data_IF_855299852173
#
_entry.id   IF_855299852173
#
_cell.length_a   1.000
_cell.length_b   1.000
_cell.length_c   1.000
_cell.angle_alpha   90.00
_cell.angle_beta   90.00
_cell.angle_gamma   90.00
#
_symmetry.space_group_name_H-M   'P 1'
#
loop_
_entity.id
_entity.type
_entity.pdbx_description
1 polymer ?
#
# COMPACT_ATOMS: atom_id res chain seq x y z
N UNK A 1 17.91 -18.65 -19.99
CA UNK A 1 17.53 -18.79 -18.58
C UNK A 1 16.99 -17.16 -18.09
N UNK A 2 16.73 -15.90 -19.02
CA UNK A 2 16.92 -14.95 -18.29
C UNK A 2 15.50 -14.28 -17.83
N UNK A 3 13.96 -14.95 -18.26
CA UNK A 3 12.96 -14.72 -18.47
C UNK A 3 12.43 -14.89 -16.72
N UNK A 4 12.48 -16.49 -16.86
CA UNK A 4 12.30 -17.21 -15.67
C UNK A 4 12.19 -16.46 -14.05
N UNK A 5 13.31 -15.95 -14.01
CA UNK A 5 14.09 -15.30 -12.88
C UNK A 5 13.43 -14.05 -12.65
N UNK A 6 13.05 -12.84 -13.54
CA UNK A 6 12.54 -12.07 -13.63
C UNK A 6 10.82 -12.13 -13.38
N UNK A 7 10.56 -13.29 -13.50
CA UNK A 7 8.96 -13.71 -13.41
C UNK A 7 8.42 -14.18 -11.76
N UNK A 8 9.44 -15.12 -11.27
CA UNK A 8 9.58 -15.43 -10.07
C UNK A 8 10.16 -14.86 -9.15
N UNK A 9 10.87 -13.63 -9.50
CA UNK A 9 11.27 -12.43 -8.82
C UNK A 9 10.03 -11.13 -8.45
N UNK A 10 9.27 -11.03 -9.74
CA UNK A 10 7.80 -10.38 -9.54
C UNK A 10 7.04 -11.38 -8.37
N UNK A 11 6.52 -12.48 -8.82
CA UNK A 11 5.87 -13.05 -8.45
C UNK A 11 6.24 -13.27 -6.38
N UNK A 12 7.54 -13.21 -6.39
CA UNK A 12 8.05 -13.38 -4.63
C UNK A 12 7.79 -11.77 -4.18
N UNK A 13 8.26 -10.65 -5.08
CA UNK A 13 7.80 -9.43 -4.23
C UNK A 13 6.70 -9.56 -4.27
N UNK A 14 5.82 -10.08 -5.02
CA UNK A 14 4.06 -9.25 -4.94
C UNK A 14 3.53 -10.19 -3.69
N UNK A 15 4.16 -11.54 -3.30
CA UNK A 15 3.75 -11.91 -2.30
C UNK A 15 4.09 -11.50 -0.91
N UNK A 16 5.41 -10.64 -0.90
CA UNK A 16 5.77 -10.46 0.36
C UNK A 16 5.30 -9.20 0.51
N UNK A 17 4.88 -8.49 -0.23
CA UNK A 17 3.94 -7.22 0.07
C UNK A 17 2.56 -7.80 0.21
N UNK A 18 2.26 -8.12 -0.12
CA UNK A 18 0.26 -9.25 0.26
C UNK A 18 0.37 -9.96 1.84
N UNK A 19 1.53 -10.48 2.12
CA UNK A 19 1.90 -11.23 3.08
C UNK A 19 2.11 -10.19 4.30
N UNK A 20 3.03 -9.44 3.96
CA UNK A 20 3.32 -8.44 5.03
C UNK A 20 2.58 -7.18 4.77
N UNK A 21 1.72 -6.86 4.34
CA UNK A 21 0.34 -5.90 4.45
C UNK A 21 -0.80 -6.73 4.97
N UNK A 22 -1.00 -8.51 4.80
CA UNK A 22 -2.26 -8.79 5.69
C UNK A 22 -1.83 -8.84 6.84
N UNK A 23 -0.57 -9.73 7.61
CA UNK A 23 -0.44 -10.08 9.00
C UNK A 23 0.35 -8.59 9.80
N UNK A 24 0.84 -7.22 9.02
CA UNK A 24 1.18 -6.31 9.63
C UNK A 24 -0.01 -5.35 9.57
N UNK A 25 -1.09 -5.80 9.41
CA UNK A 25 -2.13 -4.28 9.07
C UNK A 25 -2.37 -4.16 10.70
N UNK A 26 -2.51 -2.72 10.57
CA UNK A 26 -2.78 -1.94 11.67
C UNK A 26 -4.04 -2.10 12.22
N UNK A 27 -4.21 -2.55 13.87
CA UNK A 27 -5.39 -2.77 14.59
C UNK A 27 -6.96 -2.07 13.71
N UNK A 28 -6.38 -0.66 13.74
CA UNK A 28 -7.79 0.38 13.25
C UNK A 28 -8.33 0.15 11.54
N UNK A 29 -7.83 -0.99 10.88
CA UNK A 29 -7.75 -1.27 9.69
C UNK A 29 -8.50 -3.03 10.05
N UNK A 30 -8.28 -3.32 11.43
CA UNK A 30 -8.83 -4.97 11.42
C UNK A 30 -10.13 -4.66 12.14
N UNK A 31 -10.27 -3.03 12.76
CA UNK A 31 -11.71 -3.07 13.25
C UNK A 31 -12.46 -2.50 11.43
N UNK A 32 -11.92 -1.43 11.58
CA UNK A 32 -12.70 -1.59 9.96
C UNK A 32 -13.52 -3.04 9.42
N UNK A 33 -12.12 -3.97 9.17
CA UNK A 33 -12.80 -5.14 8.07
C UNK A 33 -13.84 -5.95 8.87
N UNK A 34 -13.38 -5.83 10.31
CA UNK A 34 -14.52 -6.45 11.07
C UNK A 34 -16.13 -6.12 11.09
N UNK A 35 -15.90 -4.64 10.80
CA UNK A 35 -17.30 -3.90 10.69
C UNK A 35 -17.82 -4.10 9.45
N UNK A 36 -17.18 -3.63 8.19
CA UNK A 36 -17.26 -3.63 7.10
C UNK A 36 -17.93 -5.28 6.69
N UNK A 37 -16.87 -6.18 6.83
CA UNK A 37 -17.14 -7.20 6.16
C UNK A 37 -18.73 -8.06 6.29
N UNK A 38 -19.15 -8.14 7.12
CA UNK A 38 -20.62 -8.79 7.04
C UNK A 38 -21.44 -7.98 5.91
N UNK A 39 -21.22 -6.79 5.13
CA UNK A 39 -21.89 -6.42 4.39
C UNK A 39 -21.26 -6.19 3.17
N UNK A 40 -19.71 -6.11 2.83
CA UNK A 40 -19.05 -5.80 1.66
C UNK A 40 -18.16 -7.16 1.40
N UNK A 41 -18.35 -8.10 2.40
CA UNK A 41 -18.02 -9.59 2.44
C UNK A 41 -16.53 -9.91 2.36
N UNK A 42 -15.78 -11.11 1.33
CA UNK A 42 -14.05 -10.91 1.63
C UNK A 42 -13.26 -10.26 0.88
N UNK A 43 -13.20 -9.27 0.06
CA UNK A 43 -12.77 -8.44 -0.84
C UNK A 43 -12.26 -7.11 0.42
N UNK A 44 -13.27 -6.69 1.31
CA UNK A 44 -12.69 -5.79 2.60
C UNK A 44 -11.03 -5.98 3.03
N UNK A 45 -10.93 -6.88 3.26
CA UNK A 45 -9.88 -6.54 4.06
C UNK A 45 -8.76 -7.02 2.43
N UNK A 46 -8.72 -7.49 1.74
CA UNK A 46 -7.57 -7.54 0.74
C UNK A 46 -7.71 -6.25 -0.11
N UNK A 47 -8.74 -5.08 0.01
CA UNK A 47 -8.84 -4.18 -0.36
C UNK A 47 -8.08 -2.94 0.86
N UNK A 48 -8.24 -3.29 2.23
CA UNK A 48 -7.99 -2.71 3.56
C UNK A 48 -6.47 -2.85 3.58
N UNK A 49 -5.57 -4.03 2.94
CA UNK A 49 -4.37 -4.42 2.96
C UNK A 49 -3.91 -3.41 1.62
N UNK A 50 -4.39 -3.35 0.47
CA UNK A 50 -4.01 -2.58 -0.46
C UNK A 50 -4.12 -1.39 -0.38
N UNK A 51 -4.86 -0.58 -0.10
CA UNK A 51 -5.04 0.55 0.47
C UNK A 51 -3.72 0.89 1.60
N UNK A 52 -3.78 0.47 1.95
CA UNK A 52 -2.41 0.17 3.77
C UNK A 52 -1.12 0.56 2.49
N UNK A 53 -1.59 -0.06 1.71
CA UNK A 53 0.21 -0.27 0.87
C UNK A 53 0.61 0.21 -0.20
N UNK A 54 -0.64 1.45 -0.56
CA UNK A 54 -0.41 2.14 -1.70
C UNK A 54 -0.82 3.23 -1.46
N UNK A 55 -1.90 4.12 -0.32
CA UNK A 55 -2.24 5.02 -0.25
C UNK A 55 -1.86 5.76 1.46
N UNK A 56 -1.42 4.70 2.18
CA UNK A 56 -0.83 5.37 3.54
C UNK A 56 0.74 6.22 3.11
N UNK A 57 0.97 7.21 3.43
CA UNK A 57 2.28 8.07 3.44
C UNK A 57 3.32 7.23 4.07
N UNK A 58 4.30 6.74 3.05
CA UNK A 58 5.16 5.56 3.55
C UNK A 58 5.90 6.06 4.28
N UNK A 59 6.47 7.58 4.12
CA UNK A 59 7.07 8.08 5.38
C UNK A 59 6.72 8.51 6.63
N UNK A 60 5.17 8.31 7.36
CA UNK A 60 5.05 8.29 7.97
C UNK A 60 4.49 6.30 8.38
N UNK A 61 4.56 5.77 7.67
CA UNK A 61 4.55 4.11 8.11
C UNK A 61 5.73 3.53 8.04
N UNK A 62 6.68 3.03 8.63
CA UNK A 62 7.91 2.55 8.53
C UNK A 62 8.35 0.85 8.12
N UNK A 63 6.53 0.57 9.05
CA UNK A 63 6.58 -0.92 8.56
C UNK A 63 6.14 -1.01 6.69
N UNK A 64 5.18 -0.20 6.60
CA UNK A 64 5.12 -0.69 4.84
C UNK A 64 6.41 -0.14 3.92
N UNK A 65 6.95 0.36 4.44
CA UNK A 65 8.55 1.11 4.33
C UNK A 65 9.36 -0.50 3.63
N UNK A 66 9.54 -0.85 5.25
CA UNK A 66 9.77 -2.16 5.35
C UNK A 66 9.67 -2.79 4.60
N UNK A 67 8.51 -3.49 4.38
CA UNK A 67 7.92 -4.54 3.80
C UNK A 67 8.28 -4.14 1.92
N UNK A 68 7.80 -3.11 1.55
CA UNK A 68 8.33 -2.87 0.50
C UNK A 68 10.06 -2.93 -0.21
N UNK A 69 10.75 -2.55 0.69
CA UNK A 69 11.88 -2.73 1.21
C UNK A 69 12.38 -4.10 0.59
N UNK A 70 12.45 -4.99 2.03
CA UNK A 70 12.30 -6.26 2.16
C UNK A 70 11.98 -7.23 0.62
N UNK A 71 10.60 -6.80 0.12
CA UNK A 71 9.94 -7.24 -1.07
C UNK A 71 11.09 -7.10 -2.36
N UNK A 72 11.01 -5.68 -2.47
CA UNK A 72 12.24 -5.24 -3.30
C UNK A 72 13.52 -6.13 -3.53
N UNK A 73 14.26 -5.99 -2.05
CA UNK A 73 15.78 -6.56 -2.38
C UNK A 73 15.63 -8.16 -2.55
N UNK A 74 14.91 -9.09 -1.87
CA UNK A 74 14.23 -10.08 -2.37
C UNK A 74 14.09 -10.22 -3.83
N UNK A 75 13.25 -9.56 -4.22
CA UNK A 75 13.10 -9.39 -5.67
C UNK A 75 14.13 -9.52 -6.72
N UNK A 76 14.97 -8.39 -6.35
CA UNK A 76 16.06 -8.01 -7.13
C UNK A 76 17.39 -9.22 -7.04
N UNK A 77 17.41 -9.79 -5.80
CA UNK A 77 17.90 -10.89 -5.58
C UNK A 77 17.79 -12.04 -6.78
N UNK A 78 16.22 -12.38 -6.98
CA UNK A 78 16.06 -13.12 -7.56
C UNK A 78 16.47 -12.58 -9.03
N UNK A 79 15.92 -11.45 -9.76
CA UNK A 79 16.37 -11.43 -11.07
C UNK A 79 17.86 -10.98 -11.41
N UNK A 80 18.68 -10.84 -10.20
CA UNK A 80 19.79 -11.09 -10.24
C UNK A 80 20.65 -10.20 -11.13
N UNK A 81 19.35 -9.18 -11.76
CA UNK A 81 20.53 -7.70 -12.87
C UNK A 81 19.72 -6.36 -12.52
N UNK A 82 20.80 -5.21 -12.14
CA UNK A 82 19.45 -3.78 -11.57
C UNK A 82 18.80 -3.88 -12.77
N UNK A 83 18.89 -4.00 -14.42
CA UNK A 83 17.71 -3.88 -15.18
C UNK A 83 16.75 -4.73 -14.79
N UNK A 84 17.03 -6.31 -14.25
CA UNK A 84 15.77 -7.08 -13.89
C UNK A 84 15.45 -6.55 -12.53
N UNK A 85 15.91 -6.16 -11.62
CA UNK A 85 15.21 -5.84 -10.02
C UNK A 85 14.18 -4.74 -10.55
N UNK A 86 15.15 -3.94 -11.74
CA UNK A 86 13.59 -2.27 -11.86
C UNK A 86 12.43 -2.58 -12.38
N UNK A 87 12.49 -4.14 -13.61
CA UNK A 87 11.19 -4.66 -13.83
C UNK A 87 10.42 -5.01 -13.19
N UNK A 88 10.92 -6.35 -12.31
CA UNK A 88 10.65 -6.39 -11.04
C UNK A 88 9.78 -6.01 -9.87
N UNK A 89 10.18 -4.90 -9.62
CA UNK A 89 9.85 -3.88 -8.71
C UNK A 89 8.84 -3.03 -8.77
N UNK A 90 8.88 -2.30 -10.45
CA UNK A 90 7.71 -1.70 -11.22
C UNK A 90 6.72 -2.41 -11.25
N UNK A 91 7.00 -3.81 -11.68
CA UNK A 91 5.70 -4.76 -12.03
C UNK A 91 4.80 -5.14 -11.08
N UNK A 92 5.61 -5.47 -9.63
CA UNK A 92 5.09 -5.53 -8.57
C UNK A 92 4.27 -4.74 -7.82
N UNK A 93 4.85 -3.66 -8.03
CA UNK A 93 4.06 -1.95 -7.77
C UNK A 93 2.52 -1.77 -8.34
N UNK A 94 2.80 -2.16 -9.81
CA UNK A 94 1.74 -2.23 -11.15
C UNK A 94 0.56 -3.12 -10.62
N UNK A 95 1.23 -4.42 -10.04
CA UNK A 95 0.50 -5.20 -9.91
C UNK A 95 -0.72 -5.36 -8.55
N UNK A 96 -0.32 -4.69 -7.39
CA UNK A 96 -0.54 -4.55 -6.29
C UNK A 96 -1.66 -3.37 -6.92
N UNK A 97 -1.40 -2.45 -7.69
CA UNK A 97 -2.04 -1.42 -8.16
C UNK A 97 -3.48 -2.13 -8.90
N UNK A 98 -3.30 -3.09 -10.16
CA UNK A 98 -4.74 -3.61 -10.75
C UNK A 98 -5.55 -4.73 -9.67
N UNK A 99 -4.60 -4.90 -9.13
CA UNK A 99 -5.10 -5.57 -7.77
C UNK A 99 -6.34 -4.97 -6.63
N UNK A 100 -5.92 -3.65 -6.38
CA UNK A 100 -6.30 -2.74 -5.55
C UNK A 100 -7.45 -2.38 -6.50
N UNK A 101 -7.77 -1.99 -7.95
CA UNK A 101 -8.99 -1.47 -8.66
C UNK A 101 -9.65 -2.90 -8.63
N UNK A 102 -8.98 -3.72 -9.04
CA UNK A 102 -10.15 -5.12 -9.24
C UNK A 102 -10.87 -5.76 -8.10
N UNK A 103 -10.18 -5.18 -6.43
CA UNK A 103 -11.25 -5.65 -5.33
C UNK A 103 -11.97 -4.29 -5.06
N UNK A 104 -11.97 -2.99 -5.43
CA UNK A 104 -12.64 -2.16 -5.45
C UNK A 104 -13.86 -2.35 -5.99
N UNK A 105 -13.57 -2.68 -7.57
CA UNK A 105 -14.96 -3.31 -8.47
C UNK A 105 -15.34 -4.29 -7.82
N UNK A 106 -14.75 -5.71 -7.20
CA UNK A 106 -15.43 -6.65 -6.39
C UNK A 106 -16.45 -5.90 -5.61
N UNK A 107 -15.59 -4.74 -4.51
CA UNK A 107 -16.93 -4.25 -3.86
C UNK A 107 -17.92 -3.40 -3.66
N UNK A 108 -18.09 -2.90 -5.32
CA UNK A 108 -18.93 -1.90 -5.77
C UNK A 108 -19.92 -3.18 -6.56
N UNK A 109 -19.97 -3.54 -6.99
CA UNK A 109 -20.10 -5.07 -7.78
C UNK A 109 -21.23 -6.12 -6.46
N UNK A 110 -20.67 -5.95 -5.54
CA UNK A 110 -21.45 -7.11 -4.58
C UNK A 110 -22.44 -6.37 -3.54
N UNK A 111 -22.13 -5.60 -3.94
CA UNK A 111 -23.39 -4.11 -3.40
C UNK A 111 -23.06 -3.74 -1.79
N UNK A 112 -23.65 -2.23 -1.68
CA UNK A 112 -23.35 -1.97 -0.11
C UNK A 112 -24.82 -1.68 0.15
N UNK A 113 -25.64 -2.20 1.26
CA UNK A 113 -26.57 -1.46 1.83
C UNK A 113 -26.40 -0.42 2.70
N UNK A 114 -26.08 0.71 2.87
CA UNK A 114 -26.19 1.53 3.43
C UNK A 114 -26.79 1.79 4.66
N UNK A 115 -28.52 1.21 4.15
CA UNK A 115 -29.19 1.63 5.19
C UNK A 115 -29.64 0.53 6.25
N UNK A 116 -28.08 -0.20 6.68
CA UNK A 116 -28.03 -0.75 7.81
C UNK A 116 -26.67 -1.46 8.37
N UNK A 117 -25.51 -0.22 8.44
CA UNK A 117 -24.35 -0.18 9.04
C UNK A 117 -24.08 -1.29 9.89
N UNK A 118 -23.37 -2.56 10.43
CA UNK A 118 -23.69 -3.71 11.29
C UNK A 118 -23.25 -2.63 12.74
N UNK A 119 -23.70 -2.66 13.64
CA UNK A 119 -22.80 -2.16 14.97
C UNK A 119 -21.19 -2.56 15.48
N UNK A 120 -21.05 -1.61 15.37
CA UNK A 120 -20.03 -1.65 15.66
C UNK A 120 -18.83 -2.70 16.73
N UNK A 121 -18.13 -3.41 16.13
CA UNK A 121 -18.06 -4.83 16.86
C UNK A 121 -17.42 -4.43 18.63
N UNK A 122 -18.07 -5.71 19.44
CA UNK A 122 -17.88 -5.11 20.51
C UNK A 122 -16.35 -5.07 20.98
N UNK A 123 -16.30 -4.60 21.88
CA UNK A 123 -14.65 -3.64 22.72
C UNK A 123 -13.59 -3.04 21.57
N UNK A 124 -14.03 -2.23 20.48
CA UNK A 124 -13.72 -1.80 19.69
C UNK A 124 -14.21 -0.24 19.72
N UNK A 125 -13.45 1.15 19.58
CA UNK A 125 -13.95 2.37 20.04
C UNK A 125 -13.73 3.00 18.45
N UNK A 126 -14.50 4.48 18.06
CA UNK A 126 -14.37 4.97 17.42
C UNK A 126 -12.51 5.81 17.43
N UNK A 127 -11.82 5.11 18.71
CA UNK A 127 -10.68 5.88 18.35
C UNK A 127 -9.28 5.40 17.67
N UNK A 128 -9.87 3.58 17.49
CA UNK A 128 -9.50 2.61 16.70
C UNK A 128 -9.18 3.33 15.21
N UNK A 129 -10.50 3.79 14.97
CA UNK A 129 -10.97 3.93 12.95
C UNK A 129 -9.80 5.41 13.47
N UNK A 130 -9.87 6.28 13.98
CA UNK A 130 -8.29 7.10 14.18
C UNK A 130 -7.06 7.17 14.33
N UNK A 131 -6.91 5.54 14.64
CA UNK A 131 -5.76 5.32 14.67
C UNK A 131 -5.53 4.64 13.23
N UNK A 132 -5.94 4.50 11.99
CA UNK A 132 -5.84 4.29 10.85
C UNK A 132 -4.85 4.97 10.66
N UNK A 133 -3.66 4.99 9.85
CA UNK A 133 -2.76 5.24 9.23
C UNK A 133 -3.03 6.90 7.83
N UNK A 134 -3.98 5.86 7.44
CA UNK A 134 -4.56 6.48 6.16
C UNK A 134 -5.09 7.62 6.51
N UNK A 135 -6.01 7.30 7.81
CA UNK A 135 -7.03 8.55 8.51
C UNK A 135 -5.92 9.68 9.03
N UNK A 136 -5.06 8.92 9.88
CA UNK A 136 -3.84 9.95 10.14
C UNK A 136 -2.96 11.06 9.28
N UNK A 137 -2.40 9.96 8.63
CA UNK A 137 -2.06 10.98 7.41
C UNK A 137 -3.14 11.78 6.27
N UNK A 138 -4.03 11.71 6.51
CA UNK A 138 -5.29 12.50 5.49
C UNK A 138 -5.24 13.74 7.03
N UNK A 139 -5.53 13.47 7.59
CA UNK A 139 -5.69 14.63 9.02
C UNK A 139 -4.93 15.39 8.73
N UNK A 140 -3.60 14.82 8.97
CA UNK A 140 -2.05 15.64 9.03
C UNK A 140 -1.76 16.72 7.59
N UNK A 141 -2.25 16.19 6.41
CA UNK A 141 -2.39 16.46 5.41
C UNK A 141 -3.61 17.89 5.07
N UNK A 142 -4.63 17.85 5.23
CA UNK A 142 -5.80 18.23 5.17
C UNK A 142 -5.82 19.92 6.61
N UNK A 143 -4.78 19.49 7.26
CA UNK A 143 -4.41 20.85 8.50
C UNK A 143 -3.47 21.49 7.81
N UNK A 144 -2.65 21.01 7.17
CA UNK A 144 -1.34 21.85 6.19
C UNK A 144 -2.14 22.30 5.48
N UNK A 145 -3.29 22.04 4.29
CA UNK A 145 -3.84 23.01 3.69
C UNK A 145 -4.76 23.69 3.77
N UNK A 146 -5.18 24.19 5.28
CA UNK A 146 -6.28 24.91 5.93
C UNK A 146 -5.54 25.51 6.08
N UNK A 147 -4.46 25.59 6.73
CA UNK A 147 -3.39 26.49 7.47
C UNK A 147 -2.76 27.35 6.27
N UNK A 148 -2.10 26.44 4.82
CA UNK A 148 -2.10 27.55 4.15
C UNK A 148 -3.20 27.82 3.19
N UNK A 149 -4.56 28.06 2.77
CA UNK A 149 -5.20 28.60 2.75
C UNK A 149 -5.42 29.82 3.68
N UNK A 150 -5.10 30.24 4.61
CA UNK A 150 -5.36 31.73 5.50
C UNK A 150 -3.88 32.40 4.67
N UNK A 151 -2.82 31.75 3.91
CA UNK A 151 -1.94 32.99 3.61
C UNK A 151 -1.68 32.83 2.16
N UNK A 152 -2.78 33.37 1.14
CA UNK A 152 -2.79 34.05 -0.06
C UNK A 152 -2.76 32.72 -1.66
N UNK A 153 -3.66 32.66 -1.91
CA UNK A 153 -3.41 31.54 -3.05
C UNK A 153 -3.84 30.38 -2.73
N UNK A 154 -4.26 29.10 -3.56
CA UNK A 154 -3.88 27.90 -3.71
C UNK A 154 -3.13 27.32 -4.57
N UNK A 155 -1.75 26.71 -4.00
CA UNK A 155 -0.79 26.56 -4.36
C UNK A 155 -0.95 25.29 -4.63
N UNK A 156 -1.19 25.03 -6.00
CA UNK A 156 -1.10 23.65 -6.78
C UNK A 156 -0.31 22.78 -6.50
N UNK A 157 0.99 23.26 -6.33
CA UNK A 157 2.52 22.42 -5.71
C UNK A 157 1.75 21.50 -4.23
N UNK A 158 1.52 22.29 -3.65
CA UNK A 158 1.11 21.94 -2.04
C UNK A 158 -0.05 20.86 -1.97
N UNK A 159 -1.08 20.86 -3.05
CA UNK A 159 -1.73 19.58 -2.99
C UNK A 159 -1.49 18.24 -3.90
N UNK A 160 -0.63 18.95 -5.01
CA UNK A 160 0.17 17.73 -5.33
C UNK A 160 1.45 17.09 -4.81
N UNK A 161 1.87 17.60 -4.43
CA UNK A 161 3.02 16.89 -3.65
C UNK A 161 2.95 15.81 -2.81
N UNK A 162 1.68 15.83 -1.66
CA UNK A 162 1.54 14.42 -0.95
C UNK A 162 1.02 13.15 -1.41
N UNK A 163 0.22 13.79 -2.81
CA UNK A 163 -0.16 12.42 -4.07
C UNK A 163 0.90 11.91 -4.49
N UNK A 164 1.97 12.90 -4.79
CA UNK A 164 2.93 12.45 -5.76
C UNK A 164 3.97 11.50 -4.63
N UNK A 165 3.90 12.25 -3.46
CA UNK A 165 4.52 11.33 -2.64
C UNK A 165 4.12 9.65 -2.29
N UNK A 166 2.92 9.70 -1.84
CA UNK A 166 2.34 8.52 -1.37
C UNK A 166 2.04 7.40 -2.74
N UNK A 167 1.80 7.67 -4.40
CA UNK A 167 2.27 6.78 -5.34
C UNK A 167 4.06 6.75 -5.65
N UNK A 168 4.57 7.65 -5.32
CA UNK A 168 5.99 7.39 -6.65
C UNK A 168 6.71 6.79 -4.84
N UNK A 169 6.78 6.75 -3.52
CA UNK A 169 7.81 6.47 -2.50
C UNK A 169 7.73 4.98 -2.48
N UNK A 170 6.54 4.35 -2.55
CA UNK A 170 6.67 3.01 -2.50
C UNK A 170 7.48 2.15 -3.26
N UNK A 171 7.05 2.89 -4.90
CA UNK A 171 7.57 1.83 -6.19
C UNK A 171 9.38 2.51 -6.32
N UNK A 172 9.52 3.59 -5.57
CA UNK A 172 11.04 3.87 -5.57
C UNK A 172 12.03 3.27 -4.53
N UNK A 173 10.98 3.01 -3.20
CA UNK A 173 11.76 2.04 -2.28
C UNK A 173 11.95 0.73 -2.72
N UNK A 174 10.64 0.10 -3.30
CA UNK A 174 10.96 -1.07 -3.87
C UNK A 174 11.84 -1.37 -5.19
N UNK A 175 12.05 -0.52 -5.94
CA UNK A 175 13.32 -0.53 -7.30
C UNK A 175 14.40 -0.63 -6.58
N UNK A 176 14.49 0.39 -5.79
CA UNK A 176 16.08 0.85 -4.73
C UNK A 176 16.59 -0.28 -4.18
N UNK A 177 15.70 -0.99 -3.44
CA UNK A 177 15.95 -1.84 -2.65
C UNK A 177 16.68 -3.01 -3.55
N UNK A 178 15.40 -3.03 -4.57
CA UNK A 178 15.41 -4.48 -5.32
C UNK A 178 17.05 -4.34 -6.39
N UNK A 179 17.74 -2.94 -6.48
CA UNK A 179 18.40 -2.92 -6.97
C UNK A 179 20.03 -3.28 -6.51
N UNK A 180 19.53 -2.79 -5.06
CA UNK A 180 20.53 -3.10 -4.04
C UNK A 180 20.46 -4.88 -3.98
N UNK A 181 19.40 -5.52 -3.82
CA UNK A 181 19.99 -7.03 -3.80
C UNK A 181 19.76 -7.53 -5.23
N UNK A 182 20.12 -6.72 -5.87
CA UNK A 182 20.67 -7.59 -7.74
C UNK A 182 22.39 -7.24 -7.55
N UNK A 183 22.31 -6.15 -6.63
CA UNK A 183 23.91 -6.59 -6.83
C UNK A 183 24.77 -7.14 -5.61
N UNK A 184 23.94 -7.35 -4.37
CA UNK A 184 24.92 -8.31 -4.06
C UNK A 184 24.76 -9.72 -4.13
N UNK A 185 23.72 -10.13 -4.99
CA UNK A 185 24.00 -11.42 -5.66
C UNK A 185 25.57 -11.77 -6.42
N UNK A 186 26.09 -12.38 -6.00
CA UNK A 186 26.80 -13.07 -6.76
C UNK A 186 27.22 -13.26 -7.97
N UNK A 187 27.90 -13.04 -9.04
CA UNK A 187 28.34 -12.92 -10.44
C UNK A 187 28.59 -14.37 -10.63
N UNK A 188 27.94 -15.78 -10.89
CA UNK A 188 28.13 -16.50 -11.74
C UNK A 188 27.90 -16.33 -13.18
#
# INVERSE_FOLDING_TARGET
>A
MAFGSKYFGWLLTLLIVLAGGWFLLPDGYNTLILWLSPQLGNYVRPTMVLVNAVLVNPLNNWIMVAIWAAAGFVGGLVAGTKKGAFVVGLFAWLSVILILVFCVYQLITAGFDLGTLPPLPPGTSITDLLSIPLVQSIFSELLVLIGGMSGGGLDILSILTPILIWLFTPVIVVIVAGIIGATVRPKE
#
